data_IF_227995844745
#
_entry.id   IF_227995844745
#
_cell.length_a   1.000
_cell.length_b   1.000
_cell.length_c   1.000
_cell.angle_alpha   90.00
_cell.angle_beta   90.00
_cell.angle_gamma   90.00
#
_symmetry.space_group_name_H-M   'P 1'
#
loop_
_entity.id
_entity.type
_entity.pdbx_description
1 polymer ?
#
# COMPACT_ATOMS: atom_id res chain seq x y z
N UNK A 1 -17.68 15.09 3.34
CA UNK A 1 -16.77 13.89 3.56
C UNK A 1 -15.73 13.81 2.85
N UNK A 2 -14.59 14.22 3.81
CA UNK A 2 -13.14 13.91 3.41
C UNK A 2 -12.88 12.41 2.23
N UNK A 3 -12.32 12.57 1.20
CA UNK A 3 -11.87 11.31 0.76
C UNK A 3 -10.64 11.08 0.53
N UNK A 4 -9.94 9.94 0.49
CA UNK A 4 -8.22 9.68 0.41
C UNK A 4 -8.15 8.80 -1.31
N UNK A 5 -7.40 9.32 -2.19
CA UNK A 5 -7.44 8.73 -3.48
C UNK A 5 -6.14 7.34 -3.01
N UNK A 6 -7.25 6.08 -3.53
CA UNK A 6 -6.29 4.51 -3.29
C UNK A 6 -5.64 4.75 -4.25
N UNK A 7 -4.80 5.97 -5.00
CA UNK A 7 -3.38 5.67 -5.91
C UNK A 7 -3.75 5.26 -7.36
N UNK A 8 -5.41 5.07 -7.66
CA UNK A 8 -5.70 3.45 -9.28
C UNK A 8 -6.24 5.44 -9.35
N UNK A 9 -6.10 5.96 -10.40
CA UNK A 9 -6.68 6.75 -10.84
C UNK A 9 -8.62 6.57 -11.60
N UNK A 10 -8.55 5.30 -12.08
CA UNK A 10 -9.43 4.75 -12.16
C UNK A 10 -10.61 3.89 -11.17
N UNK A 11 -10.21 3.73 -10.56
CA UNK A 11 -11.03 3.45 -9.07
C UNK A 11 -11.70 4.26 -8.32
N UNK A 12 -10.06 5.58 -8.20
CA UNK A 12 -10.90 6.68 -7.69
C UNK A 12 -12.22 7.20 -8.22
N UNK A 13 -12.51 7.19 -9.83
CA UNK A 13 -13.24 8.40 -10.39
C UNK A 13 -14.53 6.92 -10.21
N UNK A 14 -13.89 5.79 -10.04
CA UNK A 14 -15.30 5.09 -9.97
C UNK A 14 -16.16 5.18 -8.15
N UNK A 15 -15.10 5.79 -7.17
CA UNK A 15 -15.33 5.56 -6.02
C UNK A 15 -15.96 7.35 -5.85
N UNK A 16 -15.97 8.07 -6.76
CA UNK A 16 -15.83 9.40 -6.77
C UNK A 16 -15.15 10.07 -5.65
N UNK A 17 -13.97 10.05 -6.03
CA UNK A 17 -12.69 10.45 -4.88
C UNK A 17 -11.96 9.74 -4.03
N UNK A 18 -12.33 8.72 -4.31
CA UNK A 18 -11.72 7.48 -3.17
C UNK A 18 -12.47 7.21 -2.28
N UNK A 19 -11.75 6.19 -1.07
CA UNK A 19 -12.06 6.20 0.33
C UNK A 19 -12.69 7.26 0.77
N UNK A 20 -13.32 7.05 1.70
CA UNK A 20 -14.10 8.39 2.73
C UNK A 20 -12.52 7.89 4.02
N UNK A 21 -12.43 9.08 4.43
CA UNK A 21 -11.22 9.12 5.74
C UNK A 21 -12.19 8.52 6.71
N UNK A 22 -11.06 8.04 7.41
CA UNK A 22 -11.28 7.40 8.36
C UNK A 22 -12.14 6.32 8.57
N UNK A 23 -12.01 5.43 7.37
CA UNK A 23 -12.44 4.25 7.39
C UNK A 23 -11.53 3.39 7.24
N UNK A 24 -12.43 1.64 7.88
CA UNK A 24 -11.68 0.54 7.26
C UNK A 24 -12.17 0.27 5.84
N UNK A 25 -10.82 -0.69 4.97
CA UNK A 25 -11.12 -1.27 3.79
C UNK A 25 -10.80 -2.56 3.90
N UNK A 26 -11.69 -3.14 3.50
CA UNK A 26 -11.23 -4.37 3.09
C UNK A 26 -11.32 -4.78 2.04
N UNK A 27 -10.24 -5.32 1.35
CA UNK A 27 -9.90 -5.73 -0.36
C UNK A 27 -10.06 -6.94 0.10
N UNK A 28 -11.19 -7.81 -0.85
CA UNK A 28 -10.98 -9.35 -0.67
C UNK A 28 -11.46 -9.78 -2.04
N UNK A 29 -11.23 -11.39 -2.43
CA UNK A 29 -10.53 -11.86 -3.71
C UNK A 29 -10.42 -12.88 -3.95
N UNK A 30 -9.79 -13.66 -4.75
CA UNK A 30 -9.26 -15.30 -4.82
C UNK A 30 -7.80 -14.98 -4.72
N UNK A 31 -6.79 -15.62 -4.31
CA UNK A 31 -5.40 -15.66 -4.73
C UNK A 31 -4.61 -15.16 -6.33
N UNK A 32 -4.01 -14.51 -6.22
CA UNK A 32 -3.72 -14.17 -7.73
C UNK A 32 -4.32 -12.66 -8.06
N UNK A 33 -5.64 -12.19 -7.07
CA UNK A 33 -6.35 -11.20 -8.02
C UNK A 33 -5.79 -9.62 -7.59
N UNK A 34 -4.27 -10.18 -6.91
CA UNK A 34 -3.68 -8.31 -6.99
C UNK A 34 -3.51 -7.57 -5.65
N UNK A 35 -4.26 -8.42 -4.49
CA UNK A 35 -4.79 -7.67 -3.50
C UNK A 35 -3.52 -7.18 -2.41
N UNK A 36 -1.80 -8.35 -2.60
CA UNK A 36 -0.99 -7.28 -1.93
C UNK A 36 -0.63 -6.45 -2.68
N UNK A 37 -0.93 -6.37 -4.18
CA UNK A 37 -0.18 -5.19 -4.53
C UNK A 37 -1.13 -4.17 -4.78
N UNK A 38 -2.21 -4.29 -4.79
CA UNK A 38 -3.20 -3.26 -3.65
C UNK A 38 -2.70 -2.27 -3.14
N UNK A 39 -2.43 -3.50 -2.22
CA UNK A 39 -2.10 -3.00 -0.46
C UNK A 39 -0.90 -1.86 -0.29
N UNK A 40 0.34 -2.62 -1.21
CA UNK A 40 1.45 -2.15 -1.36
C UNK A 40 1.54 -0.56 -1.88
N UNK A 41 0.72 -1.02 -3.77
CA UNK A 41 0.51 0.44 -4.35
C UNK A 41 -0.20 1.64 -3.45
N UNK A 42 -0.91 1.26 -3.00
CA UNK A 42 -1.97 2.18 -1.63
C UNK A 42 -0.96 2.91 -0.97
N UNK A 43 0.07 2.40 0.13
CA UNK A 43 0.75 2.65 0.88
C UNK A 43 2.06 3.81 0.17
N UNK A 44 2.95 3.43 -1.20
CA UNK A 44 3.02 3.70 -2.08
C UNK A 44 2.85 5.15 -2.59
N UNK A 45 1.79 5.22 -2.64
CA UNK A 45 0.92 6.25 -3.39
C UNK A 45 0.52 7.37 -2.00
N UNK A 46 0.45 6.85 -0.88
CA UNK A 46 0.19 8.06 0.37
C UNK A 46 1.44 8.58 0.61
N UNK A 47 2.48 7.51 0.79
CA UNK A 47 4.11 8.28 1.30
C UNK A 47 4.12 8.88 -0.16
N UNK A 48 3.91 9.03 -1.18
CA UNK A 48 4.68 10.15 -2.25
C UNK A 48 4.15 11.08 -2.41
N UNK A 49 2.42 11.32 -1.58
CA UNK A 49 1.79 11.91 -1.61
C UNK A 49 1.88 13.41 -0.15
N UNK A 50 2.63 13.10 0.98
CA UNK A 50 2.84 13.10 2.12
C UNK A 50 2.01 12.37 3.16
N UNK A 51 1.48 11.21 2.70
CA UNK A 51 0.70 10.23 3.73
C UNK A 51 1.74 9.14 4.15
N UNK A 52 2.50 8.89 5.28
CA UNK A 52 3.36 7.67 5.58
C UNK A 52 2.51 7.37 6.02
N UNK A 53 2.89 5.74 6.04
CA UNK A 53 2.34 4.15 5.74
C UNK A 53 3.13 3.54 6.21
N UNK A 54 2.44 2.11 6.92
CA UNK A 54 3.58 0.69 6.99
C UNK A 54 2.26 -0.09 6.48
N UNK A 55 2.66 -0.96 5.60
CA UNK A 55 2.28 -2.36 5.01
C UNK A 55 2.53 -3.42 6.19
N UNK A 56 1.95 -4.06 6.58
CA UNK A 56 2.33 -4.96 7.68
C UNK A 56 1.61 -6.31 7.15
N UNK A 57 2.82 -7.50 6.88
CA UNK A 57 2.76 -8.66 6.01
C UNK A 57 2.82 -9.48 7.30
N UNK A 58 1.74 -10.73 7.10
CA UNK A 58 1.89 -12.02 7.73
C UNK A 58 2.16 -12.98 7.06
N UNK A 59 2.43 -13.31 5.72
CA UNK A 59 3.00 -14.21 5.16
C UNK A 59 4.55 -14.34 4.43
N UNK A 60 4.57 -12.96 3.94
CA UNK A 60 5.76 -12.52 2.86
C UNK A 60 6.94 -11.90 3.63
N UNK A 61 8.04 -12.33 3.14
CA UNK A 61 9.38 -10.99 3.65
C UNK A 61 8.89 -10.17 3.16
N UNK A 62 9.53 -8.87 3.98
CA UNK A 62 9.36 -7.45 3.54
C UNK A 62 10.29 -7.69 2.07
N UNK A 63 11.42 -8.32 2.03
CA UNK A 63 12.85 -8.19 0.63
C UNK A 63 12.27 -8.85 -0.08
N UNK A 64 11.34 -10.22 -0.36
CA UNK A 64 10.21 -10.55 -1.38
C UNK A 64 9.46 -9.62 -1.77
N UNK A 65 8.57 -8.66 -1.01
CA UNK A 65 7.57 -7.71 -1.49
C UNK A 65 8.32 -6.51 -1.97
N UNK A 66 9.25 -6.21 -1.59
CA UNK A 66 10.19 -5.20 -2.34
C UNK A 66 10.97 -5.41 -3.76
N UNK A 67 11.40 -6.62 -3.84
CA UNK A 67 11.29 -7.12 -4.95
C UNK A 67 10.47 -7.53 -5.73
N UNK A 68 9.11 -7.63 -5.75
CA UNK A 68 8.17 -7.94 -6.55
C UNK A 68 7.66 -6.67 -6.75
N UNK A 69 7.52 -5.47 -6.55
CA UNK A 69 6.92 -4.36 -6.55
C UNK A 69 8.33 -3.29 -7.69
N UNK A 70 9.29 -3.67 -7.11
CA UNK A 70 10.63 -2.84 -7.67
C UNK A 70 10.72 -2.63 -9.28
N UNK A 71 10.05 -3.93 -10.62
CA UNK A 71 9.77 -3.46 -11.71
C UNK A 71 8.82 -2.63 -12.30
N UNK A 72 7.88 -2.89 -11.03
CA UNK A 72 6.62 -1.55 -11.18
C UNK A 72 7.00 -0.18 -10.83
N UNK A 73 8.07 0.14 -10.49
CA UNK A 73 8.83 1.44 -10.08
C UNK A 73 8.26 1.54 -8.87
N UNK A 74 8.04 0.74 -7.93
CA UNK A 74 7.37 1.21 -6.40
C UNK A 74 9.39 1.21 -5.53
N UNK A 75 9.57 1.99 -5.33
CA UNK A 75 11.10 2.23 -4.42
C UNK A 75 10.48 1.99 -3.15
N UNK A 76 10.34 1.49 -2.40
CA UNK A 76 9.99 1.62 -1.30
C UNK A 76 11.08 1.65 -0.32
N UNK A 77 12.84 0.86 -0.71
CA UNK A 77 13.72 1.27 0.12
C UNK A 77 14.05 2.73 0.16
N UNK A 78 14.06 3.55 -0.83
CA UNK A 78 13.97 4.98 -0.83
C UNK A 78 12.65 5.32 0.20
N UNK A 79 11.46 5.01 0.35
CA UNK A 79 10.87 5.45 0.92
C UNK A 79 11.16 5.65 2.66
N UNK A 80 11.71 4.21 2.96
CA UNK A 80 11.75 3.79 4.18
C UNK A 80 12.96 5.03 4.49
N UNK A 81 14.07 5.10 4.00
CA UNK A 81 15.33 6.12 4.06
C UNK A 81 14.87 7.47 4.53
N UNK A 82 13.73 8.05 4.11
CA UNK A 82 13.22 8.83 4.10
C UNK A 82 11.80 9.32 5.13
N UNK A 83 11.59 7.99 6.05
CA UNK A 83 10.85 7.81 7.12
C UNK A 83 9.14 7.84 6.64
N UNK A 84 8.87 7.29 4.96
CA UNK A 84 7.64 7.94 4.31
C UNK A 84 6.65 6.34 4.65
N UNK A 85 7.55 5.47 4.51
CA UNK A 85 6.73 4.25 4.08
C UNK A 85 7.47 3.13 5.15
N UNK A 86 7.19 2.10 5.14
CA UNK A 86 7.80 0.85 5.79
C UNK A 86 7.09 -0.40 5.59
N UNK A 87 7.51 -1.76 4.95
CA UNK A 87 7.03 -2.60 4.50
C UNK A 87 7.27 -3.60 6.39
N UNK A 88 6.54 -4.43 7.01
CA UNK A 88 7.30 -4.80 8.57
C UNK A 88 6.33 -5.99 8.08
N UNK A 89 7.20 -7.29 8.57
CA UNK A 89 6.69 -8.34 8.61
C UNK A 89 6.13 -8.32 10.31
N UNK A 90 4.38 -8.93 10.95
CA UNK A 90 4.53 -9.42 11.71
C UNK A 90 5.09 -10.39 12.64
N UNK A 91 5.64 -11.16 12.50
CA UNK A 91 6.60 -11.78 13.24
C UNK A 91 7.71 -11.43 13.48
N UNK A 92 8.54 -10.08 13.04
CA UNK A 92 9.64 -9.50 13.88
C UNK A 92 9.28 -8.51 14.93
N UNK A 93 8.15 -8.12 15.31
CA UNK A 93 7.52 -7.41 15.93
C UNK A 93 6.87 -8.70 17.32
N UNK A 94 7.07 -9.67 17.50
CA UNK A 94 7.02 -10.72 18.15
C UNK A 94 8.27 -11.19 18.85
#
# INVERSE_FOLDING_TARGET
>A
MKRIKSGIPGLDRLMKGGFPERSVVLVSGEPGTGKTLFGLQYIYSGANNGEPGVYLSFEQESEELTEAIKPLGMDFPKLEKQNKARILRAKDWL
#
